data_IF_026793311432
#
_entry.id   IF_026793311432
#
_cell.length_a   1.000
_cell.length_b   1.000
_cell.length_c   1.000
_cell.angle_alpha   90.00
_cell.angle_beta   90.00
_cell.angle_gamma   90.00
#
_symmetry.space_group_name_H-M   'P 1'
#
loop_
_entity.id
_entity.type
_entity.pdbx_description
1 polymer ?
#
# COMPACT_ATOMS: atom_id res chain seq x y z
N UNK A 1 11.66 -8.30 -7.95
CA UNK A 1 11.77 -8.79 -6.38
C UNK A 1 11.37 -7.26 -5.35
N UNK A 2 10.06 -7.80 -4.67
CA UNK A 2 9.22 -6.54 -4.31
C UNK A 2 9.48 -6.07 -3.14
N UNK A 3 10.16 -4.78 -3.03
CA UNK A 3 10.43 -3.97 -2.12
C UNK A 3 9.73 -3.96 -0.93
N UNK A 4 10.19 -4.46 0.68
CA UNK A 4 9.70 -4.31 1.65
C UNK A 4 10.02 -3.08 2.07
N UNK A 5 9.09 -2.05 2.59
CA UNK A 5 9.51 -1.33 3.21
C UNK A 5 11.17 -1.79 3.99
N UNK A 6 11.81 -0.59 3.78
CA UNK A 6 13.56 -0.83 4.53
C UNK A 6 13.22 -0.09 5.25
N UNK A 7 13.50 -0.82 6.65
CA UNK A 7 13.76 -0.18 8.11
C UNK A 7 14.24 1.36 8.16
N UNK A 8 13.61 2.14 8.24
CA UNK A 8 13.99 3.61 8.38
C UNK A 8 13.63 4.72 7.82
N UNK A 9 12.24 4.49 6.38
CA UNK A 9 11.82 5.15 5.54
C UNK A 9 11.21 6.09 6.96
N UNK A 10 11.59 6.96 5.97
CA UNK A 10 10.73 8.90 6.78
C UNK A 10 9.28 8.48 6.53
N UNK A 11 8.52 8.62 7.12
CA UNK A 11 7.17 8.79 6.93
C UNK A 11 6.11 9.79 7.21
N UNK A 12 5.28 10.51 6.80
CA UNK A 12 4.22 10.83 7.17
C UNK A 12 2.67 9.89 7.69
N UNK A 13 2.05 10.76 9.08
CA UNK A 13 0.83 9.69 9.19
C UNK A 13 0.14 10.69 8.55
N UNK A 14 -1.05 10.24 7.75
CA UNK A 14 -2.06 10.88 7.30
C UNK A 14 -3.44 10.00 7.94
N UNK A 15 -3.58 11.09 8.96
CA UNK A 15 -4.88 10.92 9.96
C UNK A 15 -6.40 10.98 9.02
N UNK A 16 -7.28 9.66 8.90
CA UNK A 16 -8.42 10.35 8.19
C UNK A 16 -9.42 9.13 8.07
N UNK A 17 -10.79 9.53 8.78
CA UNK A 17 -11.79 8.62 8.68
C UNK A 17 -12.57 8.86 8.22
N UNK A 18 -13.73 8.25 8.32
CA UNK A 18 -15.12 8.59 7.83
C UNK A 18 -15.88 9.19 8.57
N UNK A 19 -15.41 8.97 9.82
CA UNK A 19 -16.40 9.47 10.97
C UNK A 19 -16.00 10.62 11.27
N UNK A 20 -14.73 11.51 11.00
CA UNK A 20 -14.27 12.78 11.13
C UNK A 20 -12.70 12.97 11.36
N UNK A 21 -12.16 13.91 11.77
CA UNK A 21 -11.12 13.93 12.65
C UNK A 21 -10.72 12.55 13.36
N UNK A 22 -10.18 11.97 13.73
CA UNK A 22 -9.59 10.74 14.75
C UNK A 22 -9.26 11.57 15.80
N UNK A 23 -9.17 11.46 16.71
CA UNK A 23 -9.20 11.67 18.46
C UNK A 23 -7.94 11.67 18.46
N UNK A 24 -7.38 12.10 19.61
CA UNK A 24 -6.24 12.45 20.23
C UNK A 24 -5.72 10.36 20.28
N UNK A 25 -6.07 9.73 21.22
CA UNK A 25 -5.92 8.35 21.51
C UNK A 25 -5.76 7.76 20.06
N UNK A 26 -6.68 7.72 19.27
CA UNK A 26 -6.94 7.00 18.00
C UNK A 26 -5.75 7.61 17.14
N UNK A 27 -5.11 8.43 16.98
CA UNK A 27 -3.55 9.01 16.35
C UNK A 27 -2.47 8.87 16.99
N UNK A 28 -2.63 8.47 18.63
CA UNK A 28 -1.52 7.69 19.23
C UNK A 28 -1.16 6.51 19.09
N UNK A 29 -2.28 6.00 19.26
CA UNK A 29 -2.54 4.23 18.70
C UNK A 29 -2.09 3.78 17.30
N UNK A 30 -2.32 5.17 16.59
CA UNK A 30 -2.20 4.54 15.09
C UNK A 30 -0.54 4.64 14.97
N UNK A 31 -0.18 5.38 15.45
CA UNK A 31 1.47 5.85 15.49
C UNK A 31 2.42 5.20 16.09
N UNK A 32 2.04 4.64 16.97
CA UNK A 32 2.73 3.19 18.00
C UNK A 32 2.69 1.80 16.64
N UNK A 33 1.70 1.86 16.07
CA UNK A 33 1.21 1.01 15.01
C UNK A 33 2.67 0.60 13.76
N UNK A 34 2.56 2.14 13.33
CA UNK A 34 3.71 2.38 12.59
C UNK A 34 5.08 2.93 12.83
N UNK A 35 5.29 3.28 13.56
CA UNK A 35 7.02 3.10 14.88
C UNK A 35 7.37 1.37 14.73
N UNK A 36 6.14 0.68 15.08
CA UNK A 36 6.25 -0.99 15.37
C UNK A 36 6.45 -1.70 14.16
N UNK A 37 6.33 -1.21 13.29
CA UNK A 37 6.84 -1.62 11.25
C UNK A 37 7.77 -1.12 11.16
N UNK A 38 8.28 -0.07 11.93
CA UNK A 38 9.84 0.43 11.37
C UNK A 38 9.49 1.30 11.16
N UNK A 39 8.71 2.47 10.75
CA UNK A 39 8.97 3.61 10.49
C UNK A 39 9.15 5.01 11.31
N UNK A 40 10.40 6.22 10.48
CA UNK A 40 10.63 7.00 11.27
C UNK A 40 9.40 8.06 10.75
N UNK A 41 8.51 8.13 11.82
CA UNK A 41 7.53 9.50 11.75
C UNK A 41 8.08 10.59 11.54
N UNK A 42 8.01 11.55 10.28
CA UNK A 42 8.69 13.32 10.67
C UNK A 42 7.63 13.84 10.72
N UNK A 43 6.25 13.77 10.13
CA UNK A 43 5.10 14.43 10.38
C UNK A 43 3.94 13.59 10.07
N UNK A 44 2.70 14.73 11.31
CA UNK A 44 1.24 14.05 11.02
C UNK A 44 0.33 15.06 10.95
N UNK A 45 -0.55 14.55 10.02
CA UNK A 45 -1.65 15.76 9.42
C UNK A 45 -2.82 15.07 9.43
N UNK A 46 -3.64 15.45 10.27
CA UNK A 46 -5.09 15.49 10.26
C UNK A 46 -6.02 15.74 9.66
N UNK A 47 -7.02 14.88 8.42
CA UNK A 47 -8.08 15.41 7.54
C UNK A 47 -9.68 15.61 8.62
N UNK A 48 -10.16 16.72 8.47
CA UNK A 48 -11.36 16.90 9.45
C UNK A 48 -12.62 16.21 8.56
N UNK A 49 -12.56 15.97 7.64
CA UNK A 49 -13.27 15.93 6.92
C UNK A 49 -14.15 14.41 6.65
N UNK A 50 -15.87 14.49 7.00
CA UNK A 50 -16.21 13.37 7.57
C UNK A 50 -16.50 12.59 5.93
N UNK A 51 -17.17 13.45 5.20
CA UNK A 51 -17.18 12.39 3.70
C UNK A 51 -15.97 12.27 2.65
N UNK A 52 -15.12 11.47 2.58
CA UNK A 52 -13.86 10.82 2.02
C UNK A 52 -14.23 10.80 0.53
N UNK A 53 -13.38 12.06 -0.22
CA UNK A 53 -13.15 12.12 -1.73
C UNK A 53 -13.02 10.72 -2.48
N UNK A 54 -13.86 10.56 -3.43
CA UNK A 54 -13.95 9.61 -4.55
C UNK A 54 -12.21 9.14 -5.07
N UNK A 55 -11.73 10.43 -5.03
CA UNK A 55 -10.50 10.36 -5.98
C UNK A 55 -9.22 10.49 -5.18
N UNK A 56 -9.27 11.00 -3.79
CA UNK A 56 -8.40 11.06 -3.11
C UNK A 56 -8.17 10.68 -1.94
N UNK A 57 -9.57 10.42 -0.73
CA UNK A 57 -10.12 10.25 0.53
C UNK A 57 -10.17 11.40 0.80
N UNK A 58 -9.02 12.13 0.88
CA UNK A 58 -8.66 13.33 1.28
C UNK A 58 -9.23 14.30 0.94
N UNK A 59 -9.41 15.69 0.85
CA UNK A 59 -9.79 17.23 0.15
C UNK A 59 -8.08 17.40 -0.87
N UNK A 60 -8.68 18.22 -1.69
CA UNK A 60 -7.11 18.92 -2.28
C UNK A 60 -6.66 19.67 -1.87
N UNK A 61 -7.06 20.84 -0.62
CA UNK A 61 -6.06 21.53 -0.10
C UNK A 61 -5.45 20.64 1.14
N UNK A 62 -6.09 19.56 1.46
CA UNK A 62 -5.45 18.22 2.41
C UNK A 62 -3.83 17.98 2.12
N UNK A 63 -4.53 17.29 0.79
CA UNK A 63 -3.61 16.68 -0.53
C UNK A 63 -2.32 17.74 -0.68
N UNK A 64 -2.66 18.95 -0.91
CA UNK A 64 -1.73 20.28 -1.24
C UNK A 64 -0.92 20.37 0.28
N UNK A 65 -1.63 19.76 1.41
CA UNK A 65 -0.56 20.17 2.96
C UNK A 65 0.37 18.65 2.73
N UNK A 66 -0.47 17.73 2.64
CA UNK A 66 0.67 16.85 2.80
C UNK A 66 2.20 16.48 1.41
N UNK A 67 1.44 16.98 0.07
CA UNK A 67 2.66 17.33 -0.78
C UNK A 67 4.09 18.37 0.00
N UNK A 68 3.33 19.44 0.58
CA UNK A 68 4.59 19.93 0.81
C UNK A 68 5.18 19.28 2.01
N UNK A 69 4.34 18.83 3.31
CA UNK A 69 5.02 17.84 4.34
C UNK A 69 5.88 17.23 3.90
N UNK A 70 5.45 16.48 2.68
CA UNK A 70 6.45 14.99 2.37
C UNK A 70 8.22 15.77 1.44
N UNK A 71 7.50 17.14 0.65
CA UNK A 71 8.62 17.84 0.38
C UNK A 71 9.81 18.37 1.43
N UNK A 72 8.56 19.12 2.12
CA UNK A 72 9.56 19.68 3.39
C UNK A 72 10.88 18.72 4.75
N UNK A 73 9.98 17.47 4.27
CA UNK A 73 10.05 16.16 5.59
C UNK A 73 11.27 14.90 4.57
N UNK A 74 11.36 15.14 3.03
CA UNK A 74 12.17 14.69 2.18
C UNK A 74 11.18 13.04 3.07
N UNK A 75 10.55 12.91 2.81
CA UNK A 75 9.32 11.73 3.48
C UNK A 75 9.29 10.73 2.33
N UNK A 76 9.62 9.64 2.35
CA UNK A 76 9.50 8.60 1.01
C UNK A 76 8.03 7.47 1.35
N UNK A 77 7.44 7.78 2.38
CA UNK A 77 6.43 7.08 2.67
C UNK A 77 5.04 8.28 3.27
N UNK A 78 3.78 7.77 2.97
CA UNK A 78 2.89 8.21 3.73
C UNK A 78 1.77 7.43 4.13
N UNK A 79 1.98 6.89 5.41
CA UNK A 79 0.76 5.38 5.82
C UNK A 79 -0.11 6.47 6.12
N UNK A 80 -1.73 6.06 5.24
CA UNK A 80 -2.97 6.45 5.77
C UNK A 80 -3.45 5.42 6.90
N UNK A 81 -4.33 6.19 8.28
CA UNK A 81 -5.11 5.39 8.76
C UNK A 81 -6.45 4.86 8.49
N UNK A 82 -6.49 5.54 7.21
CA UNK A 82 -8.23 5.33 6.62
C UNK A 82 -7.54 3.76 5.44
N UNK A 83 -8.70 2.90 5.57
CA UNK A 83 -8.30 2.05 4.81
C UNK A 83 -8.28 2.94 2.58
N UNK A 84 -7.74 2.95 2.24
CA UNK A 84 -7.66 3.08 0.45
C UNK A 84 -8.29 2.58 -0.48
N UNK A 85 -9.10 2.79 -1.70
CA UNK A 85 -9.31 1.87 -2.30
C UNK A 85 -8.32 2.03 -3.37
N UNK A 86 -7.65 1.16 -4.54
CA UNK A 86 -7.01 0.92 -5.14
C UNK A 86 -6.64 1.80 -6.32
N UNK A 87 -7.66 2.90 -6.57
CA UNK A 87 -7.76 4.12 -7.49
C UNK A 87 -7.13 5.28 -6.35
N UNK A 88 -7.54 5.07 -5.36
CA UNK A 88 -7.25 6.48 -4.25
C UNK A 88 -5.49 6.01 -4.03
N UNK A 89 -5.22 5.70 -3.60
CA UNK A 89 -3.81 5.15 -3.37
C UNK A 89 -2.94 5.60 -4.37
N UNK A 90 -3.42 4.69 -5.89
CA UNK A 90 -2.64 5.37 -6.74
C UNK A 90 -3.07 6.45 -7.17
N UNK A 91 -4.02 6.93 -7.02
CA UNK A 91 -4.01 8.58 -6.93
C UNK A 91 -2.92 9.51 -5.96
N UNK A 92 -2.62 9.29 -5.03
CA UNK A 92 -2.02 9.86 -4.09
C UNK A 92 -0.54 9.38 -4.45
N UNK A 93 -0.05 8.29 -5.17
CA UNK A 93 1.06 8.26 -5.14
C UNK A 93 1.50 9.09 -6.29
N UNK A 94 0.38 9.04 -7.32
CA UNK A 94 0.74 9.95 -8.28
C UNK A 94 0.87 11.77 -8.07
N UNK A 95 0.16 11.81 -6.95
CA UNK A 95 0.30 13.36 -6.51
C UNK A 95 1.66 13.73 -6.07
N UNK A 96 2.00 13.05 -4.64
CA UNK A 96 2.72 12.99 -3.89
C UNK A 96 4.04 12.28 -4.24
N UNK A 97 4.27 11.80 -5.03
CA UNK A 97 5.89 11.51 -5.85
C UNK A 97 6.22 10.32 -4.97
N UNK A 98 5.94 9.83 -3.73
CA UNK A 98 6.33 8.93 -2.76
C UNK A 98 4.90 7.76 -2.67
N UNK A 99 6.28 6.62 -1.87
CA UNK A 99 5.50 5.60 -2.16
C UNK A 99 4.17 6.09 -0.96
N UNK A 100 2.71 5.22 -0.85
CA UNK A 100 1.53 5.99 -0.05
C UNK A 100 1.30 4.00 0.32
N UNK A 101 1.02 3.75 1.58
CA UNK A 101 0.63 2.91 2.65
C UNK A 101 -1.02 2.70 3.08
N UNK A 102 -1.64 2.18 2.98
CA UNK A 102 -2.83 2.16 3.33
C UNK A 102 -2.81 1.26 5.24
N UNK A 103 -3.35 1.47 5.77
CA UNK A 103 -3.97 0.81 7.15
C UNK A 103 -3.98 -0.80 6.78
N UNK A 104 -4.20 -1.24 5.57
CA UNK A 104 -4.39 -2.97 5.90
C UNK A 104 -3.04 -3.10 5.42
N UNK A 105 -2.18 -2.61 4.31
CA UNK A 105 -0.91 -2.31 3.97
C UNK A 105 0.01 -2.45 5.57
N UNK A 106 -0.03 -1.49 6.42
CA UNK A 106 0.92 -1.63 7.60
C UNK A 106 0.59 -2.63 8.42
N UNK A 107 -0.83 -3.07 8.19
CA UNK A 107 -1.16 -4.47 9.24
C UNK A 107 -0.53 -5.74 8.54
N UNK A 108 -0.55 -5.63 7.72
CA UNK A 108 0.39 -6.57 6.95
C UNK A 108 1.86 -6.85 6.84
N UNK A 109 2.36 -5.66 6.61
CA UNK A 109 3.76 -5.21 7.00
C UNK A 109 4.43 -6.02 8.17
N UNK A 110 3.32 -5.28 9.44
CA UNK A 110 3.48 -6.15 10.92
C UNK A 110 3.53 -7.11 11.22
N UNK A 111 2.30 -7.76 10.29
CA UNK A 111 2.20 -9.36 10.66
C UNK A 111 3.31 -10.32 10.00
N UNK A 112 3.98 -9.34 8.83
CA UNK A 112 5.20 -9.83 8.15
C UNK A 112 6.20 -10.30 9.11
N UNK A 113 6.03 -9.23 9.77
CA UNK A 113 7.64 -9.18 10.99
C UNK A 113 7.76 -9.96 11.69
N UNK A 114 6.28 -10.10 12.07
CA UNK A 114 5.66 -10.77 13.57
C UNK A 114 5.74 -12.78 12.71
N UNK A 115 5.17 -13.15 12.08
CA UNK A 115 5.21 -14.24 11.27
C UNK A 115 6.63 -15.40 11.83
N UNK A 116 6.37 -16.04 12.35
CA UNK A 116 7.62 -16.98 12.92
C UNK A 116 7.42 -18.50 12.48
N UNK A 117 5.44 -19.08 12.81
CA UNK A 117 5.33 -20.20 12.44
C UNK A 117 5.66 -20.36 10.67
N UNK A 118 5.38 -21.53 10.16
CA UNK A 118 5.62 -21.96 8.94
C UNK A 118 4.51 -21.54 8.69
N UNK A 119 3.41 -22.23 8.61
CA UNK A 119 1.74 -22.02 8.46
C UNK A 119 1.48 -20.41 8.79
N UNK A 120 2.24 -19.34 9.54
CA UNK A 120 1.83 -17.86 10.23
C UNK A 120 2.80 -17.32 8.53
N UNK A 121 3.68 -17.41 8.14
CA UNK A 121 4.13 -17.16 6.84
C UNK A 121 3.73 -17.19 5.71
N UNK A 122 2.95 -18.16 5.71
CA UNK A 122 2.42 -18.49 4.45
C UNK A 122 0.76 -18.06 4.49
N UNK A 123 0.37 -17.75 5.35
CA UNK A 123 -0.79 -16.91 5.46
C UNK A 123 -0.89 -15.74 5.72
N UNK A 124 0.51 -15.10 5.99
CA UNK A 124 0.78 -14.11 5.95
C UNK A 124 1.15 -12.81 3.87
N UNK A 125 1.81 -14.35 3.65
CA UNK A 125 2.03 -13.86 1.67
C UNK A 125 1.19 -14.52 1.49
N UNK A 126 0.13 -15.19 1.64
CA UNK A 126 -1.21 -15.11 0.82
C UNK A 126 -1.62 -13.93 1.11
N UNK A 127 -2.05 -12.83 2.40
CA UNK A 127 -3.18 -11.71 2.29
C UNK A 127 -2.08 -11.17 2.06
N UNK A 128 -0.99 -10.70 1.71
CA UNK A 128 -0.14 -10.25 1.32
C UNK A 128 -0.49 -9.80 -0.29
N UNK A 129 -0.30 -10.80 -1.11
CA UNK A 129 -0.52 -11.09 -2.56
C UNK A 129 -1.88 -10.48 -3.29
N UNK A 130 -2.96 -11.31 -2.16
CA UNK A 130 -4.47 -10.70 -2.45
C UNK A 130 -4.96 -9.11 -2.25
N UNK A 131 -4.30 -8.81 -1.47
CA UNK A 131 -4.24 -7.45 -0.79
C UNK A 131 -3.22 -6.74 -2.47
N UNK A 132 -2.14 -6.86 -2.94
CA UNK A 132 -1.35 -6.77 -3.89
C UNK A 132 -2.15 -6.73 -5.78
N UNK A 133 -2.74 -7.81 -5.26
CA UNK A 133 -3.71 -8.30 -6.65
C UNK A 133 -4.73 -6.99 -6.92
N UNK A 134 -5.24 -6.76 -6.14
CA UNK A 134 -6.16 -5.65 -6.38
C UNK A 134 -5.63 -4.69 -6.93
N UNK A 135 -4.49 -4.13 -6.61
CA UNK A 135 -3.58 -2.95 -6.91
C UNK A 135 -2.83 -2.99 -8.07
N UNK A 136 -2.92 -3.97 -8.36
CA UNK A 136 -2.26 -4.01 -9.95
C UNK A 136 -3.02 -3.48 -10.97
N UNK A 137 -2.82 -2.43 -11.66
CA UNK A 137 -3.42 -1.62 -12.11
C UNK A 137 -2.36 -0.93 -13.00
N UNK A 138 -3.55 -0.27 -14.01
CA UNK A 138 -2.58 0.04 -15.18
C UNK A 138 -1.76 1.51 -14.94
N UNK A 139 -0.93 1.72 -13.97
CA UNK A 139 -0.13 3.20 -13.28
C UNK A 139 1.08 2.46 -13.59
N UNK A 140 1.33 1.10 -13.86
CA UNK A 140 2.93 1.03 -13.73
C UNK A 140 3.16 0.65 -15.45
N UNK A 141 2.30 2.00 -16.23
CA UNK A 141 2.41 2.40 -17.78
C UNK A 141 4.07 2.72 -18.08
N UNK A 142 5.24 3.09 -17.11
CA UNK A 142 6.32 3.73 -17.41
C UNK A 142 7.22 2.15 -18.09
N UNK A 143 6.62 0.95 -17.83
CA UNK A 143 7.35 -0.26 -18.98
C UNK A 143 6.20 -0.11 -20.10
N UNK A 144 5.43 0.51 -20.56
CA UNK A 144 4.92 -0.21 -21.89
C UNK A 144 5.21 1.26 -22.93
N UNK A 145 5.43 2.51 -22.04
CA UNK A 145 5.57 3.65 -22.96
C UNK A 145 7.34 3.36 -23.74
N UNK A 146 7.86 2.86 -23.50
CA UNK A 146 9.35 2.79 -23.96
C UNK A 146 9.73 1.52 -24.74
N UNK A 147 8.61 0.89 -24.94
CA UNK A 147 8.41 -0.04 -26.12
C UNK A 147 7.36 0.12 -26.79
N UNK A 148 7.02 1.70 -27.25
CA UNK A 148 6.29 1.64 -28.44
C UNK A 148 7.00 2.28 -29.71
N UNK A 149 7.28 0.63 -30.61
CA UNK A 149 8.05 0.80 -31.83
C UNK A 149 6.59 -0.25 -32.59
N UNK A 150 6.65 0.19 -33.38
CA UNK A 150 5.64 0.03 -34.32
C UNK A 150 6.22 -1.50 -34.90
N UNK A 151 5.74 -2.58 -34.77
CA UNK A 151 6.17 -4.18 -35.46
C UNK A 151 6.65 -5.11 -34.68
N UNK A 152 6.32 -4.88 -32.82
CA UNK A 152 7.02 -6.22 -32.39
C UNK A 152 5.78 -7.55 -32.18
N UNK A 153 5.41 -8.08 -33.13
CA UNK A 153 4.58 -8.91 -32.52
C UNK A 153 5.23 -10.02 -31.43
N UNK A 154 5.10 -9.05 -30.35
CA UNK A 154 5.83 -10.44 -28.84
C UNK A 154 4.41 -10.74 -28.84
N UNK A 155 4.75 -12.15 -27.14
CA UNK A 155 3.00 -12.62 -27.26
C UNK A 155 1.91 -11.94 -27.09
N UNK A 156 0.47 -12.65 -27.33
CA UNK A 156 -0.62 -11.51 -27.12
C UNK A 156 -1.09 -11.22 -25.79
N UNK A 157 -0.25 -11.65 -24.67
CA UNK A 157 -0.88 -11.24 -23.37
C UNK A 157 0.07 -9.71 -22.52
N UNK A 158 -0.59 -9.09 -22.46
CA UNK A 158 0.09 -7.83 -21.54
C UNK A 158 0.92 -8.30 -20.80
N UNK A 159 2.00 -7.19 -20.13
CA UNK A 159 2.92 -7.44 -19.07
C UNK A 159 2.27 -7.20 -17.95
N UNK A 160 1.05 -6.23 -18.05
CA UNK A 160 -0.04 -6.42 -16.61
C UNK A 160 -0.60 -7.87 -16.71
N UNK A 161 -1.37 -8.50 -17.96
CA UNK A 161 -2.06 -9.86 -17.89
C UNK A 161 -0.82 -11.07 -17.38
N UNK A 162 0.07 -10.89 -18.22
CA UNK A 162 1.41 -11.72 -17.08
C UNK A 162 1.09 -11.69 -16.01
N UNK A 163 1.76 -10.51 -15.42
CA UNK A 163 2.08 -10.43 -13.80
C UNK A 163 0.66 -10.59 -12.76
N UNK A 164 -0.55 -10.39 -13.18
CA UNK A 164 -1.91 -10.89 -12.83
C UNK A 164 -1.91 -12.55 -12.69
N UNK A 165 -1.30 -12.99 -14.15
CA UNK A 165 -1.54 -14.44 -13.90
C UNK A 165 -0.70 -15.15 -12.62
N UNK A 166 0.52 -14.34 -12.88
CA UNK A 166 1.72 -14.95 -11.92
C UNK A 166 0.96 -14.79 -10.55
N UNK A 167 0.29 -13.66 -10.32
CA UNK A 167 -0.21 -13.50 -8.90
C UNK A 167 -0.56 -14.37 -8.34
N UNK A 168 -1.72 -14.92 -9.58
CA UNK A 168 -2.85 -15.57 -9.60
C UNK A 168 -2.17 -17.16 -9.09
N UNK A 169 -1.40 -17.16 -9.76
CA UNK A 169 -0.97 -18.68 -9.35
C UNK A 169 -0.75 -19.32 -8.03
N UNK A 170 0.34 -17.68 -7.94
CA UNK A 170 1.23 -18.23 -6.52
C UNK A 170 -0.12 -18.06 -5.55
N UNK A 171 -1.01 -17.18 -5.69
CA UNK A 171 -2.48 -17.13 -4.22
C UNK A 171 -2.88 -19.04 -4.53
N UNK A 172 -3.34 -19.40 -5.81
CA UNK A 172 -3.56 -20.68 -5.77
C UNK A 172 -2.73 -21.93 -4.92
N UNK A 173 -1.21 -21.91 -5.31
CA UNK A 173 -0.08 -22.31 -4.49
C UNK A 173 0.00 -22.47 -3.16
N UNK A 174 -0.23 -21.26 -2.35
CA UNK A 174 -0.33 -20.84 -1.30
C UNK A 174 -1.66 -21.41 -0.81
N UNK A 175 -2.62 -21.01 -0.95
CA UNK A 175 -3.89 -22.58 -0.89
C UNK A 175 -3.72 -23.14 -0.52
N UNK A 176 -3.19 -23.70 -1.40
CA UNK A 176 -2.92 -25.34 -1.71
C UNK A 176 -2.08 -25.96 -0.22
N UNK A 177 -1.15 -25.32 -0.10
CA UNK A 177 -0.08 -25.23 1.03
C UNK A 177 -0.75 -25.28 2.47
N UNK A 178 -1.11 -24.05 2.40
CA UNK A 178 -2.20 -24.32 3.61
C UNK A 178 -3.04 -25.28 3.96
N UNK A 179 -4.55 -25.75 2.92
CA UNK A 179 -4.61 -26.80 2.86
C UNK A 179 -4.00 -28.27 3.50
N UNK A 180 -2.77 -28.03 3.02
CA UNK A 180 -1.85 -29.53 3.56
C UNK A 180 -1.46 -29.14 4.79
N UNK A 181 -1.15 -28.19 5.21
CA UNK A 181 -0.95 -27.93 6.64
C UNK A 181 -1.88 -27.78 8.06
N UNK A 182 -3.19 -27.47 7.62
CA UNK A 182 -4.19 -27.26 8.44
C UNK A 182 -4.50 -29.38 8.44
N UNK A 183 -4.82 -29.67 7.33
CA UNK A 183 -5.02 -31.36 7.71
C UNK A 183 -3.47 -32.57 8.82
N UNK A 184 -2.93 -31.21 8.95
CA UNK A 184 -1.98 -32.31 9.94
C UNK A 184 -2.23 -31.56 11.37
#
# INVERSE_FOLDING_TARGET
MFGRPRSGERAILLHASTDGAPELDEREEFAELAMSAGAVIVDELVSPRRRPDRRYFIGKGKLEDVLRSVELNCADLVISSAALSPSQERNLEKELKCRVLDRAGLILDIFAQRARSFEGKLQVELAQLRHLSTRLVRGWTHLERQKGGIGLRGPGETQLETDRRLVGNRIRQLNDRLTQVDKR
#
